data_IF_575109999951
#
_entry.id   IF_575109999951
#
_cell.length_a   1.000
_cell.length_b   1.000
_cell.length_c   1.000
_cell.angle_alpha   90.00
_cell.angle_beta   90.00
_cell.angle_gamma   90.00
#
_symmetry.space_group_name_H-M   'P 1'
#
loop_
_entity.id
_entity.type
_entity.pdbx_description
1 polymer ?
#
# COMPACT_ATOMS: atom_id res chain seq x y z
N UNK A 1 -3.10 2.11 -25.33
CA UNK A 1 -4.45 2.44 -24.60
C UNK A 1 -4.19 1.32 -23.24
N UNK A 2 -3.67 2.16 -22.37
CA UNK A 2 -3.16 1.59 -20.92
C UNK A 2 -4.66 1.22 -20.05
N UNK A 3 -5.44 0.24 -20.45
CA UNK A 3 -6.61 0.08 -19.27
C UNK A 3 -6.26 0.01 -17.90
N UNK A 4 -6.74 1.08 -17.26
CA UNK A 4 -6.68 0.98 -15.99
C UNK A 4 -7.89 0.64 -15.32
N UNK A 5 -7.45 -0.30 -14.60
CA UNK A 5 -8.66 -0.99 -13.59
C UNK A 5 -9.30 -0.16 -12.93
N UNK A 6 -10.48 0.45 -13.39
CA UNK A 6 -11.20 1.36 -12.62
C UNK A 6 -12.07 0.39 -11.38
N UNK A 7 -11.84 -0.33 -10.51
CA UNK A 7 -12.45 -0.79 -9.52
C UNK A 7 -13.19 0.12 -9.23
N UNK A 8 -14.54 0.67 -9.40
CA UNK A 8 -15.98 1.44 -8.27
C UNK A 8 -15.54 0.90 -6.86
N UNK A 9 -14.17 1.29 -6.47
CA UNK A 9 -14.32 1.53 -4.84
C UNK A 9 -15.14 2.93 -4.64
N UNK A 10 -15.56 3.53 -3.55
CA UNK A 10 -15.42 5.00 -3.41
C UNK A 10 -14.66 5.63 -4.55
N UNK A 11 -15.72 6.25 -5.18
CA UNK A 11 -14.59 7.81 -5.77
C UNK A 11 -13.59 8.25 -4.76
N UNK A 12 -12.28 8.38 -5.51
CA UNK A 12 -11.48 8.56 -4.53
C UNK A 12 -11.14 9.87 -4.63
N UNK A 13 -12.04 10.75 -3.89
CA UNK A 13 -12.64 11.59 -3.48
C UNK A 13 -11.10 12.20 -2.63
N UNK A 14 -10.44 13.34 -3.15
CA UNK A 14 -9.41 14.28 -3.04
C UNK A 14 -9.58 15.00 -1.85
N UNK A 15 -8.67 14.68 -0.78
CA UNK A 15 -8.68 15.74 0.53
C UNK A 15 -8.33 16.69 -0.13
N UNK A 16 -8.95 18.47 0.00
CA UNK A 16 -8.22 19.22 -0.55
C UNK A 16 -7.90 20.35 0.99
N UNK A 17 -7.00 20.89 1.62
CA UNK A 17 -6.88 21.64 2.13
C UNK A 17 -6.94 22.59 1.50
N UNK A 18 -7.37 23.87 2.27
CA UNK A 18 -7.06 25.26 1.46
C UNK A 18 -5.83 25.70 1.24
N UNK A 19 -5.34 27.23 0.85
CA UNK A 19 -4.40 27.41 0.83
C UNK A 19 -3.41 27.08 2.34
N UNK A 20 -2.16 26.25 2.15
CA UNK A 20 -1.68 25.81 3.19
C UNK A 20 -0.41 26.02 2.80
N UNK A 21 1.03 26.35 3.74
CA UNK A 21 2.36 25.74 3.78
C UNK A 21 2.19 25.53 4.76
N UNK A 22 3.84 24.04 4.81
CA UNK A 22 3.80 23.66 5.97
C UNK A 22 5.22 23.82 6.05
N UNK A 23 5.98 24.30 7.13
CA UNK A 23 7.55 23.81 7.06
C UNK A 23 7.91 22.90 7.98
N UNK A 24 8.27 21.73 7.77
CA UNK A 24 9.13 20.98 8.90
C UNK A 24 10.79 21.27 9.28
N UNK A 25 11.04 21.52 10.11
CA UNK A 25 12.32 21.71 10.99
C UNK A 25 13.09 20.59 11.48
N UNK A 26 13.68 19.96 11.24
CA UNK A 26 14.18 18.18 11.50
C UNK A 26 15.72 18.07 11.55
N UNK A 27 15.73 17.39 12.72
CA UNK A 27 17.09 17.52 13.71
C UNK A 27 17.99 16.46 12.84
N UNK A 28 19.16 16.75 12.41
CA UNK A 28 20.21 16.44 11.89
C UNK A 28 21.32 15.81 12.65
N UNK A 29 21.30 16.42 13.60
CA UNK A 29 22.40 16.10 15.00
C UNK A 29 23.13 15.08 14.87
N UNK A 30 24.08 14.54 15.42
CA UNK A 30 25.16 13.32 16.02
C UNK A 30 24.14 12.55 17.45
N UNK A 31 23.41 12.78 18.00
CA UNK A 31 22.41 12.58 19.04
C UNK A 31 21.66 11.73 18.15
N UNK A 32 20.77 11.92 17.18
CA UNK A 32 19.79 11.68 16.75
C UNK A 32 20.11 10.52 15.89
N UNK A 33 21.39 10.30 15.40
CA UNK A 33 21.64 9.00 14.84
C UNK A 33 20.95 8.63 13.15
N UNK A 34 21.45 8.05 12.16
CA UNK A 34 21.19 7.72 11.01
C UNK A 34 19.80 6.78 10.88
N UNK A 35 19.83 6.07 11.84
CA UNK A 35 17.92 5.46 12.20
C UNK A 35 17.28 6.29 12.47
N UNK A 36 17.27 7.26 13.45
CA UNK A 36 16.37 7.76 13.85
C UNK A 36 16.10 9.37 12.96
N UNK A 37 16.97 9.42 12.24
CA UNK A 37 16.77 10.50 11.00
C UNK A 37 16.09 10.03 10.32
N UNK A 38 16.29 8.78 9.57
CA UNK A 38 15.19 8.34 8.43
C UNK A 38 13.91 7.82 8.93
N UNK A 39 13.40 8.27 10.77
CA UNK A 39 12.17 7.82 11.19
C UNK A 39 11.17 9.45 10.73
N UNK A 40 12.55 10.13 11.41
CA UNK A 40 11.69 11.84 11.24
C UNK A 40 11.21 12.10 9.43
N UNK A 41 12.37 11.55 8.50
CA UNK A 41 11.80 11.57 6.70
C UNK A 41 10.58 11.14 6.62
N UNK A 42 10.55 9.64 7.19
CA UNK A 42 9.36 8.98 7.31
C UNK A 42 8.38 9.66 7.56
N UNK A 43 8.07 10.29 8.79
CA UNK A 43 7.27 10.87 9.64
C UNK A 43 6.53 12.40 8.66
N UNK A 44 7.78 13.25 8.54
CA UNK A 44 7.64 14.41 7.47
C UNK A 44 6.59 13.81 5.85
N UNK A 45 7.39 12.61 5.37
CA UNK A 45 6.45 11.66 3.96
C UNK A 45 5.13 11.60 4.79
N UNK A 46 4.92 11.01 5.57
CA UNK A 46 3.55 10.15 5.80
C UNK A 46 2.39 11.02 6.56
N UNK A 47 2.46 12.40 6.87
CA UNK A 47 2.14 13.50 7.71
C UNK A 47 1.56 14.33 5.94
N UNK A 48 2.62 14.19 4.67
CA UNK A 48 2.37 15.10 3.34
C UNK A 48 1.36 14.22 2.81
N UNK A 49 1.85 12.74 2.69
CA UNK A 49 0.89 11.69 2.59
C UNK A 49 -0.44 11.87 2.83
N UNK A 50 -0.80 11.90 3.68
CA UNK A 50 -2.17 12.41 4.68
C UNK A 50 -3.07 13.50 4.69
N UNK A 51 -1.94 14.74 4.05
CA UNK A 51 -2.42 16.27 3.70
C UNK A 51 -3.00 16.25 2.08
N UNK A 52 -3.21 15.23 1.82
CA UNK A 52 -3.63 15.01 0.54
C UNK A 52 -2.66 15.97 -0.61
N UNK A 53 -3.12 16.50 -1.79
CA UNK A 53 -2.22 16.51 -3.00
C UNK A 53 -1.88 17.52 -2.42
N UNK A 54 -0.14 18.43 -3.46
CA UNK A 54 0.32 19.15 -3.04
C UNK A 54 -0.12 19.54 -4.03
N UNK A 55 0.67 21.11 -4.15
CA UNK A 55 -0.03 22.13 -5.36
C UNK A 55 1.24 21.69 -6.16
N UNK A 56 0.87 21.98 -7.38
CA UNK A 56 1.35 21.52 -9.25
C UNK A 56 2.41 22.24 -8.99
N UNK A 57 1.62 23.63 -9.53
CA UNK A 57 2.24 24.93 -9.19
C UNK A 57 2.80 25.70 -8.14
N UNK A 58 4.14 26.43 -7.60
CA UNK A 58 4.01 26.73 -6.43
C UNK A 58 3.47 28.06 -6.47
N UNK A 59 3.44 29.09 -7.40
CA UNK A 59 2.58 30.33 -7.52
C UNK A 59 1.11 30.25 -7.19
N UNK A 60 0.65 28.92 -6.98
CA UNK A 60 -1.14 28.81 -7.03
C UNK A 60 -1.20 29.19 -6.06
N UNK A 61 -2.62 29.77 -5.75
CA UNK A 61 -3.12 30.41 -4.90
C UNK A 61 -3.43 29.51 -3.90
N UNK A 62 -3.56 28.03 -4.58
CA UNK A 62 -4.48 27.02 -3.87
C UNK A 62 -3.50 26.18 -3.53
N UNK A 63 -4.00 25.01 -2.30
CA UNK A 63 -3.37 23.67 -2.65
C UNK A 63 -2.38 24.14 -1.28
N UNK A 64 -1.35 22.96 -1.04
CA UNK A 64 -0.32 22.69 -0.05
C UNK A 64 0.77 22.86 -0.71
N UNK A 65 1.37 23.75 -0.09
CA UNK A 65 3.31 23.37 -0.47
C UNK A 65 4.00 23.16 0.92
N UNK A 66 5.48 22.33 0.29
CA UNK A 66 5.74 21.74 1.75
C UNK A 66 7.30 22.13 1.62
N UNK A 67 7.61 22.21 2.61
CA UNK A 67 9.05 22.74 2.41
C UNK A 67 9.86 21.89 3.87
N UNK A 68 10.75 21.77 4.20
CA UNK A 68 11.81 21.25 5.32
C UNK A 68 12.91 21.75 5.28
N UNK A 69 13.35 22.02 6.19
CA UNK A 69 14.87 22.65 6.84
C UNK A 69 15.53 21.08 7.85
N UNK A 70 16.41 20.59 7.43
CA UNK A 70 17.14 19.80 7.61
C UNK A 70 18.23 20.93 8.54
N UNK A 71 18.78 20.85 9.99
CA UNK A 71 20.24 21.46 10.56
C UNK A 71 20.70 20.45 11.27
N UNK A 72 22.20 20.67 11.66
CA UNK A 72 22.54 19.96 12.56
C UNK A 72 23.56 21.35 13.29
N UNK A 73 25.01 21.37 12.72
CA UNK A 73 25.98 22.44 13.25
C UNK A 73 25.88 23.62 12.33
N UNK A 74 26.56 24.58 13.31
CA UNK A 74 27.21 26.19 12.38
C UNK A 74 26.65 26.07 11.06
N UNK A 75 26.04 26.97 10.35
CA UNK A 75 25.93 27.02 8.72
C UNK A 75 25.04 25.84 8.10
N UNK A 76 25.28 24.74 8.96
CA UNK A 76 24.59 23.33 7.93
C UNK A 76 22.96 23.29 7.97
N UNK A 77 22.99 24.09 7.44
CA UNK A 77 21.52 24.20 6.70
C UNK A 77 21.00 23.91 5.03
N UNK A 78 20.28 22.30 5.28
CA UNK A 78 19.75 22.03 3.87
C UNK A 78 18.29 21.93 3.82
N UNK A 79 17.82 23.16 2.59
CA UNK A 79 16.12 23.16 3.06
C UNK A 79 15.51 22.71 1.22
N UNK A 80 14.87 22.17 1.42
CA UNK A 80 13.28 21.75 0.09
C UNK A 80 12.63 23.03 0.56
N UNK A 81 12.67 23.89 -0.48
CA UNK A 81 11.91 25.25 -0.38
C UNK A 81 10.81 25.07 -1.16
N UNK A 82 9.58 25.93 -0.16
CA UNK A 82 8.16 25.94 -0.56
C UNK A 82 7.72 26.21 -2.02
N UNK A 83 8.58 27.48 -2.90
CA UNK A 83 8.16 27.63 -4.20
C UNK A 83 9.44 26.89 -4.98
N UNK A 84 9.86 25.99 -4.28
CA UNK A 84 10.51 24.58 -5.61
C UNK A 84 10.02 24.39 -6.49
N UNK A 85 10.29 24.54 -7.99
CA UNK A 85 9.67 24.04 -9.05
C UNK A 85 9.87 23.09 -9.36
N UNK A 86 10.75 22.38 -8.86
CA UNK A 86 10.80 21.07 -8.80
C UNK A 86 10.03 19.83 -8.26
N UNK A 87 8.98 20.07 -7.50
CA UNK A 87 8.76 19.36 -6.17
C UNK A 87 7.03 20.15 -6.87
N UNK A 88 6.48 19.78 -7.77
CA UNK A 88 5.25 19.37 -8.55
C UNK A 88 4.23 18.44 -7.88
N UNK A 89 5.01 17.63 -7.21
CA UNK A 89 4.02 16.30 -7.07
C UNK A 89 4.52 15.70 -5.50
N UNK A 90 3.30 15.08 -5.00
CA UNK A 90 3.60 14.31 -3.74
C UNK A 90 5.19 13.32 -3.83
N UNK A 91 4.82 12.83 -5.02
CA UNK A 91 6.41 11.42 -5.61
C UNK A 91 7.68 12.66 -5.40
N UNK A 92 7.65 13.98 -6.03
CA UNK A 92 8.89 14.48 -6.36
C UNK A 92 9.25 14.91 -5.11
N UNK A 93 8.54 15.36 -3.88
CA UNK A 93 8.83 15.80 -2.74
C UNK A 93 8.72 14.48 -1.68
N UNK A 94 8.76 13.55 -1.80
CA UNK A 94 9.07 12.01 -1.61
C UNK A 94 10.57 11.73 -2.01
N UNK A 95 10.48 11.99 -2.84
CA UNK A 95 12.46 11.73 -3.78
C UNK A 95 13.39 12.69 -2.66
N UNK A 96 12.88 14.35 -3.06
CA UNK A 96 13.61 14.98 -2.08
C UNK A 96 14.18 14.65 -0.82
N UNK A 97 12.66 14.59 -0.11
CA UNK A 97 13.12 14.51 1.46
C UNK A 97 13.68 12.81 1.44
N UNK A 98 13.87 11.97 0.61
CA UNK A 98 14.40 10.49 0.57
C UNK A 98 15.90 10.90 0.42
N UNK A 99 16.67 11.90 -0.49
CA UNK A 99 17.31 12.40 -0.60
C UNK A 99 18.35 12.99 0.49
N UNK A 100 17.54 13.73 1.57
CA UNK A 100 18.06 14.47 2.45
C UNK A 100 19.16 13.00 3.06
N UNK A 101 20.51 13.58 3.00
CA UNK A 101 21.79 13.15 3.95
C UNK A 101 21.49 13.23 5.48
N UNK A 102 21.94 11.73 6.31
CA UNK A 102 22.54 12.65 7.88
C UNK A 102 23.91 13.00 8.19
N UNK A 103 23.80 14.34 8.34
CA UNK A 103 24.54 15.24 8.47
C UNK A 103 25.72 14.78 9.80
N UNK A 104 25.58 14.80 10.81
CA UNK A 104 26.08 14.08 11.86
C UNK A 104 27.04 15.25 12.41
N UNK A 105 26.57 16.26 12.94
CA UNK A 105 27.07 17.10 14.05
C UNK A 105 26.76 17.52 15.48
N UNK A 106 26.33 19.05 15.96
CA UNK A 106 25.80 19.31 16.74
C UNK A 106 24.51 19.78 16.58
N UNK A 107 23.91 20.71 17.25
CA UNK A 107 22.28 20.74 17.17
C UNK A 107 22.04 22.41 17.26
N UNK A 108 21.93 22.96 15.91
CA UNK A 108 21.45 24.56 15.97
C UNK A 108 20.45 25.10 15.93
N UNK A 109 19.77 24.40 16.90
CA UNK A 109 17.93 24.50 16.77
C UNK A 109 17.68 26.07 16.89
N UNK A 110 18.23 27.28 17.63
CA UNK A 110 17.72 28.39 17.72
C UNK A 110 17.67 28.85 15.81
N UNK A 111 19.09 28.86 15.43
CA UNK A 111 19.51 29.60 14.23
C UNK A 111 18.83 28.36 13.21
N UNK A 112 18.66 27.66 13.46
CA UNK A 112 17.62 26.82 12.17
C UNK A 112 15.87 27.42 12.30
N UNK A 113 15.31 27.73 12.82
CA UNK A 113 14.30 28.53 13.27
C UNK A 113 14.01 29.82 12.59
N UNK A 114 15.29 30.33 12.80
CA UNK A 114 15.59 31.88 12.17
C UNK A 114 16.04 31.65 10.97
N UNK A 115 16.39 30.59 10.00
CA UNK A 115 16.73 30.51 8.75
C UNK A 115 15.94 29.81 8.04
N UNK A 116 15.12 28.80 8.83
CA UNK A 116 13.58 28.36 7.89
C UNK A 116 12.21 29.87 8.22
N UNK A 117 12.39 30.87 8.79
CA UNK A 117 11.95 31.33 9.19
C UNK A 117 11.89 33.01 8.33
N UNK A 118 13.68 33.18 7.60
CA UNK A 118 13.92 33.86 6.91
C UNK A 118 13.51 33.72 5.59
N UNK A 119 14.17 32.27 5.03
CA UNK A 119 14.39 31.41 4.03
C UNK A 119 12.63 31.18 3.40
N UNK A 120 12.34 29.96 3.99
CA UNK A 120 10.82 29.81 3.53
C UNK A 120 9.98 30.49 4.11
N UNK A 121 9.44 30.85 4.87
CA UNK A 121 7.99 31.84 5.83
C UNK A 121 8.09 32.88 4.71
N UNK A 122 9.35 33.47 4.94
CA UNK A 122 9.77 35.48 4.64
C UNK A 122 9.59 35.63 3.22
N UNK A 123 10.82 34.87 2.68
CA UNK A 123 10.81 35.20 1.38
C UNK A 123 9.81 34.23 0.18
N UNK A 124 9.14 33.42 0.57
CA UNK A 124 8.35 33.16 0.09
C UNK A 124 6.98 32.90 -0.15
N UNK A 125 6.71 33.56 1.24
CA UNK A 125 5.39 33.80 1.54
C UNK A 125 4.06 34.22 0.46
N UNK A 126 2.83 33.15 0.38
CA UNK A 126 1.91 33.18 -0.22
C UNK A 126 0.80 34.24 0.59
N UNK A 127 0.28 35.55 -0.37
CA UNK A 127 -0.82 35.67 0.42
C UNK A 127 -2.02 35.54 0.93
N UNK A 128 -2.90 35.33 2.05
CA UNK A 128 -3.73 34.54 2.36
C UNK A 128 -3.59 33.11 2.68
N UNK A 129 -2.52 32.82 2.75
CA UNK A 129 -2.43 31.18 3.15
C UNK A 129 -1.74 31.18 4.89
N UNK A 130 -2.34 30.01 5.21
CA UNK A 130 -1.65 29.82 6.86
C UNK A 130 -1.01 29.17 6.77
N UNK A 131 -0.14 29.38 7.65
CA UNK A 131 1.78 28.76 7.47
C UNK A 131 1.71 28.17 8.86
N UNK A 132 2.22 26.58 9.09
CA UNK A 132 2.56 25.68 9.96
C UNK A 132 3.95 25.81 9.84
N UNK A 133 4.47 25.48 10.81
CA UNK A 133 5.75 24.94 11.22
C UNK A 133 5.96 23.54 11.91
N UNK A 134 6.28 23.00 11.78
CA UNK A 134 6.32 21.22 12.59
C UNK A 134 8.00 21.34 12.88
N UNK A 135 8.56 21.63 14.41
CA UNK A 135 9.87 21.28 14.89
C UNK A 135 9.72 19.99 15.48
N UNK A 136 11.27 18.96 15.13
CA UNK A 136 11.05 18.09 15.77
C UNK A 136 12.77 17.88 15.99
N UNK A 137 12.78 17.62 17.34
CA UNK A 137 14.06 17.48 17.90
C UNK A 137 13.99 16.78 19.10
N UNK A 138 15.40 16.23 19.40
CA UNK A 138 15.46 15.10 20.97
C UNK A 138 16.14 16.34 21.90
N UNK A 139 16.08 17.78 21.69
CA UNK A 139 15.72 18.91 22.72
C UNK A 139 17.13 18.96 23.50
N UNK A 140 18.51 19.15 22.80
CA UNK A 140 19.61 20.11 23.17
C UNK A 140 19.82 20.94 22.38
N UNK A 141 19.74 22.23 22.19
CA UNK A 141 20.87 22.97 21.64
C UNK A 141 21.81 22.95 22.02
N UNK A 142 23.26 23.62 21.29
CA UNK A 142 24.24 24.08 21.41
C UNK A 142 24.37 25.37 22.15
N UNK A 143 25.12 25.59 23.32
CA UNK A 143 25.61 26.56 23.94
C UNK A 143 26.16 27.41 23.09
N UNK A 144 26.80 27.05 22.02
CA UNK A 144 26.94 28.55 20.97
C UNK A 144 26.23 29.14 20.42
N UNK A 145 24.72 28.39 20.01
CA UNK A 145 24.14 29.58 19.52
C UNK A 145 23.13 30.28 20.62
N UNK A 146 22.66 31.32 19.92
CA UNK A 146 21.61 32.17 19.69
C UNK A 146 20.66 32.21 20.47
N UNK A 147 19.86 31.83 21.87
CA UNK A 147 18.49 31.22 22.31
C UNK A 147 17.53 32.42 22.40
N UNK A 148 18.19 33.08 21.63
CA UNK A 148 17.18 34.49 21.45
C UNK A 148 16.32 34.20 20.37
N UNK A 149 16.67 33.03 19.88
CA UNK A 149 16.34 33.14 18.25
C UNK A 149 15.34 31.44 18.79
N UNK A 150 14.86 30.87 19.79
CA UNK A 150 14.13 29.73 19.82
C UNK A 150 11.85 30.31 19.77
N UNK A 151 12.57 31.66 19.93
CA UNK A 151 11.18 32.56 19.19
C UNK A 151 11.15 33.23 17.76
N UNK A 152 11.88 32.54 16.80
CA UNK A 152 12.09 33.11 15.69
C UNK A 152 10.66 33.31 14.89
N UNK A 153 10.38 31.96 14.85
CA UNK A 153 8.85 31.45 14.10
C UNK A 153 7.77 31.92 14.84
N UNK A 154 7.66 32.80 16.23
CA UNK A 154 6.99 33.46 16.52
C UNK A 154 6.08 35.17 16.61
N UNK A 155 5.18 35.50 16.47
CA UNK A 155 4.47 36.56 16.05
C UNK A 155 4.51 36.99 14.66
N UNK A 156 4.72 35.96 13.49
CA UNK A 156 4.60 36.40 12.56
C UNK A 156 3.04 35.17 11.64
N UNK A 157 2.50 35.14 12.20
CA UNK A 157 0.87 34.66 12.06
C UNK A 157 1.26 32.84 11.46
N UNK A 158 2.28 32.53 12.39
CA UNK A 158 2.60 31.26 12.11
C UNK A 158 2.31 30.46 13.12
N UNK A 159 2.02 29.28 12.66
CA UNK A 159 1.39 28.10 14.11
C UNK A 159 2.32 26.70 14.07
N UNK A 160 2.90 27.18 15.34
CA UNK A 160 4.18 25.81 15.31
C UNK A 160 3.86 25.45 16.74
N UNK A 161 4.14 23.90 15.76
CA UNK A 161 4.32 22.77 16.80
C UNK A 161 5.73 22.24 16.79
N UNK A 162 5.30 21.95 18.30
CA UNK A 162 7.43 21.24 18.47
C UNK A 162 7.17 20.16 19.25
N UNK A 163 7.98 19.23 18.39
CA UNK A 163 7.66 17.77 18.82
C UNK A 163 9.17 17.40 19.35
N UNK A 164 9.04 17.10 21.05
CA UNK A 164 10.29 16.64 21.46
C UNK A 164 10.44 15.43 21.81
N UNK A 165 11.39 14.60 21.72
CA UNK A 165 11.67 13.31 21.68
C UNK A 165 12.96 12.38 22.75
N UNK A 166 12.20 11.63 23.76
CA UNK A 166 13.51 11.00 24.64
C UNK A 166 13.53 11.53 25.68
N UNK A 167 14.58 11.44 26.60
CA UNK A 167 14.84 12.00 27.79
C UNK A 167 15.00 13.00 28.34
N UNK A 168 14.41 13.80 27.36
CA UNK A 168 14.11 15.06 27.51
C UNK A 168 13.83 15.27 29.47
N UNK A 169 13.03 14.52 30.11
CA UNK A 169 12.48 14.78 31.51
C UNK A 169 12.97 14.22 32.82
N UNK A 170 14.45 13.78 32.25
CA UNK A 170 14.99 13.04 33.66
C UNK A 170 16.47 13.95 34.27
N UNK A 171 16.84 15.20 33.25
CA UNK A 171 17.76 15.90 33.70
C UNK A 171 17.29 17.44 33.35
N UNK A 172 16.82 17.83 34.74
CA UNK A 172 16.22 19.12 35.33
C UNK A 172 16.95 20.51 34.95
N UNK A 173 18.64 20.35 34.08
CA UNK A 173 18.85 21.48 33.31
C UNK A 173 19.19 20.97 31.80
N UNK A 174 18.10 22.51 31.16
CA UNK A 174 18.81 22.32 29.71
C UNK A 174 18.27 21.84 28.67
N UNK A 175 16.61 21.70 28.75
CA UNK A 175 15.84 21.30 27.44
C UNK A 175 15.92 22.73 26.88
N UNK A 176 16.06 22.18 25.81
CA UNK A 176 15.26 23.45 24.57
C UNK A 176 14.00 23.25 25.29
N UNK A 177 13.53 24.72 25.27
CA UNK A 177 12.50 24.96 25.77
C UNK A 177 11.49 24.91 24.48
N UNK A 178 11.05 23.58 24.15
CA UNK A 178 9.48 23.34 23.56
C UNK A 178 8.42 24.60 23.67
N UNK A 179 8.39 24.10 24.67
CA UNK A 179 7.35 25.98 24.73
C UNK A 179 7.42 26.89 24.29
N UNK A 180 9.04 27.86 24.26
CA UNK A 180 9.62 28.92 23.79
C UNK A 180 9.17 28.70 22.13
N UNK A 181 10.14 27.70 21.56
CA UNK A 181 9.56 27.27 20.35
C UNK A 181 7.90 27.13 19.79
N UNK A 182 7.42 26.54 20.82
CA UNK A 182 5.64 26.52 20.61
C UNK A 182 4.70 27.50 21.28
N UNK A 183 5.67 28.83 20.77
CA UNK A 183 5.09 30.12 21.07
C UNK A 183 4.32 30.27 22.36
N UNK A 184 4.74 29.84 23.48
CA UNK A 184 4.07 29.69 24.60
C UNK A 184 2.68 29.25 24.92
N UNK A 185 2.68 28.34 23.86
CA UNK A 185 1.06 27.50 23.83
C UNK A 185 1.61 25.65 24.11
N UNK A 186 1.01 25.35 25.21
CA UNK A 186 1.52 23.98 25.76
C UNK A 186 0.43 23.17 25.06
N UNK A 187 -0.44 23.39 24.31
CA UNK A 187 -1.32 22.17 23.57
C UNK A 187 -0.78 22.60 22.34
N UNK A 188 0.80 22.86 21.53
CA UNK A 188 1.32 22.83 20.69
C UNK A 188 2.30 22.23 20.81
N UNK A 189 2.52 21.97 22.11
CA UNK A 189 3.95 20.91 22.55
C UNK A 189 3.26 19.30 22.49
N UNK A 190 4.59 18.02 22.02
CA UNK A 190 4.32 17.00 21.73
C UNK A 190 5.38 16.45 22.17
N UNK A 191 4.90 15.75 22.95
CA UNK A 191 6.66 14.75 23.93
C UNK A 191 5.94 13.29 23.60
N UNK A 192 7.75 12.65 22.90
CA UNK A 192 7.32 11.08 22.50
C UNK A 192 9.01 10.50 23.44
N UNK A 193 8.66 9.25 23.74
CA UNK A 193 9.51 8.53 24.45
C UNK A 193 10.84 8.37 23.01
N UNK A 194 9.94 7.88 21.91
CA UNK A 194 10.83 7.15 20.89
C UNK A 194 10.55 7.72 19.86
N UNK A 195 11.57 7.62 18.84
CA UNK A 195 11.22 8.08 17.41
C UNK A 195 10.52 7.45 16.54
N UNK A 196 10.05 6.44 16.81
CA UNK A 196 9.15 4.96 16.38
C UNK A 196 7.68 5.82 16.75
N UNK A 197 7.57 6.75 17.65
CA UNK A 197 6.18 6.96 17.71
C UNK A 197 5.59 8.29 16.70
N UNK A 198 6.26 8.69 16.26
CA UNK A 198 6.47 9.58 15.27
C UNK A 198 6.04 8.73 13.99
N UNK A 199 6.07 7.73 13.57
CA UNK A 199 5.32 6.97 12.63
C UNK A 199 4.68 6.15 13.33
N UNK A 200 3.71 5.70 14.00
CA UNK A 200 2.39 5.50 14.73
C UNK A 200 1.15 6.13 14.23
N UNK A 201 0.60 5.77 13.36
CA UNK A 201 -0.81 5.91 12.32
C UNK A 201 -1.79 7.08 13.22
N UNK A 202 -1.77 6.62 14.08
CA UNK A 202 -2.54 7.72 15.23
C UNK A 202 -2.13 8.89 15.12
N UNK A 203 -0.69 9.09 15.73
CA UNK A 203 -0.12 10.07 15.70
C UNK A 203 -0.18 11.27 14.09
N UNK A 204 0.03 10.22 13.36
CA UNK A 204 -0.26 10.55 11.59
C UNK A 204 -1.31 11.34 11.47
N UNK A 205 -2.34 10.62 11.72
CA UNK A 205 -3.88 11.24 11.88
C UNK A 205 -4.20 11.96 12.62
N UNK A 206 -3.51 12.27 14.25
CA UNK A 206 -3.81 13.58 15.04
C UNK A 206 -3.40 14.90 14.27
N UNK A 207 -2.21 14.52 13.91
CA UNK A 207 -0.98 15.97 12.73
C UNK A 207 -1.87 16.18 11.91
N UNK A 208 -2.37 15.31 10.91
CA UNK A 208 -3.42 15.76 9.64
C UNK A 208 -4.37 16.93 10.15
N UNK A 209 -5.03 16.67 11.14
CA UNK A 209 -6.22 17.16 11.90
C UNK A 209 -5.81 18.51 12.51
N UNK A 210 -4.76 18.98 12.77
CA UNK A 210 -3.79 20.44 13.02
C UNK A 210 -3.86 20.89 12.10
N UNK A 211 -3.21 20.27 11.34
CA UNK A 211 -2.71 20.57 9.71
C UNK A 211 -3.54 21.04 8.72
N UNK A 212 -4.57 20.77 8.97
CA UNK A 212 -5.76 20.31 7.99
C UNK A 212 -7.70 20.37 9.11
N UNK A 213 -8.03 21.40 9.83
CA UNK A 213 -9.02 21.73 10.24
C UNK A 213 -10.78 21.35 9.43
N UNK A 214 -10.54 21.92 8.32
CA UNK A 214 -11.65 22.04 7.61
C UNK A 214 -11.03 21.35 6.35
N UNK A 215 -10.71 19.88 5.93
CA UNK A 215 -10.70 19.47 4.72
C UNK A 215 -11.66 19.88 3.77
N UNK A 216 -11.83 20.11 2.84
CA UNK A 216 -12.69 20.16 1.23
C UNK A 216 -12.50 18.84 0.69
N UNK A 217 -13.57 18.02 0.90
CA UNK A 217 -13.63 16.86 -0.41
C UNK A 217 -14.30 16.92 -1.26
N UNK A 218 -13.21 17.17 -2.27
CA UNK A 218 -13.39 17.08 -3.52
C UNK A 218 -13.73 15.62 -4.74
N UNK A 219 -14.76 15.24 -4.71
CA UNK A 219 -14.86 14.03 -5.41
C UNK A 219 -14.36 14.09 -7.04
N UNK A 220 -14.53 13.25 -7.84
CA UNK A 220 -14.20 13.83 -9.22
C UNK A 220 -15.98 13.74 -9.44
N UNK A 221 -16.57 14.11 -10.33
CA UNK A 221 -17.47 13.98 -11.16
C UNK A 221 -17.69 13.17 -11.78
N UNK A 222 -17.74 12.06 -11.83
CA UNK A 222 -17.62 10.46 -12.54
C UNK A 222 -19.42 10.48 -12.27
N UNK A 223 -20.33 10.66 -13.22
CA UNK A 223 -21.46 9.60 -12.86
C UNK A 223 -21.38 8.61 -12.57
N UNK A 224 -21.95 8.51 -11.64
CA UNK A 224 -21.94 7.37 -10.60
C UNK A 224 -22.89 6.55 -11.29
N UNK A 225 -23.01 5.77 -11.91
CA UNK A 225 -23.92 4.72 -12.80
C UNK A 225 -23.70 3.58 -11.65
N UNK A 226 -25.70 4.29 -10.77
CA UNK A 226 -25.81 3.41 -9.88
C UNK A 226 -25.85 1.74 -9.72
N UNK A 227 -25.83 1.36 -10.89
CA UNK A 227 -25.42 -0.22 -11.22
C UNK A 227 -24.03 0.02 -11.50
N UNK A 228 -23.39 -0.74 -10.32
CA UNK A 228 -21.71 -1.60 -10.94
C UNK A 228 -21.55 -1.69 -12.10
N UNK A 229 -20.88 -0.98 -13.15
CA UNK A 229 -20.60 -1.31 -14.13
C UNK A 229 -19.80 -2.25 -13.90
N UNK A 230 -19.32 -3.52 -13.25
CA UNK A 230 -18.90 -5.00 -13.33
C UNK A 230 -19.22 -4.83 -14.61
N UNK A 231 -18.08 -4.88 -16.00
CA UNK A 231 -18.12 -5.64 -17.39
C UNK A 231 -18.81 -6.78 -17.10
N UNK A 232 -19.41 -7.75 -17.40
CA UNK A 232 -20.32 -9.01 -17.01
C UNK A 232 -18.87 -9.36 -17.65
N UNK A 233 -18.24 -10.72 -17.34
CA UNK A 233 -17.54 -11.38 -18.04
C UNK A 233 -17.62 -11.40 -19.64
N UNK A 234 -18.87 -11.36 -20.28
CA UNK A 234 -18.92 -11.24 -21.51
C UNK A 234 -18.73 -9.81 -22.65
N UNK A 235 -18.13 -9.16 -21.62
CA UNK A 235 -17.88 -7.74 -22.26
C UNK A 235 -15.89 -7.52 -22.77
N UNK A 236 -15.56 -8.72 -22.29
CA UNK A 236 -13.73 -8.88 -22.69
C UNK A 236 -13.67 -9.74 -22.25
N UNK A 237 -11.91 -10.29 -23.10
CA UNK A 237 -11.64 -11.76 -23.26
C UNK A 237 -11.40 -12.13 -22.31
N UNK A 238 -11.57 -13.59 -21.49
CA UNK A 238 -10.59 -13.34 -20.00
C UNK A 238 -10.71 -15.08 -20.22
N UNK A 239 -9.42 -15.52 -20.10
CA UNK A 239 -8.71 -16.81 -19.58
C UNK A 239 -9.04 -17.26 -18.50
N UNK A 240 -9.48 -17.98 -17.78
CA UNK A 240 -9.56 -18.65 -16.52
C UNK A 240 -9.14 -20.01 -16.60
N UNK A 241 -8.12 -20.20 -15.21
CA UNK A 241 -7.45 -21.45 -15.45
C UNK A 241 -7.61 -21.97 -13.44
N UNK A 242 -8.08 -22.97 -13.53
CA UNK A 242 -8.39 -23.57 -12.70
C UNK A 242 -7.24 -24.69 -12.04
N UNK A 243 -6.92 -24.66 -11.03
CA UNK A 243 -5.81 -25.51 -10.35
C UNK A 243 -6.02 -26.08 -9.24
N UNK A 244 -6.59 -27.49 -9.44
CA UNK A 244 -7.40 -28.51 -8.37
C UNK A 244 -6.35 -29.07 -7.70
N UNK A 245 -6.26 -29.35 -6.39
CA UNK A 245 -5.71 -29.81 -5.63
C UNK A 245 -6.39 -31.81 -5.59
N UNK A 246 -5.31 -32.09 -6.36
CA UNK A 246 -6.09 -34.03 -6.30
C UNK A 246 -6.00 -34.50 -5.46
N UNK A 247 -5.11 -34.26 -4.27
CA UNK A 247 -4.77 -34.91 -3.16
C UNK A 247 -5.61 -35.79 -2.96
N UNK A 248 -5.18 -37.16 -2.17
CA UNK A 248 -6.34 -37.83 -1.31
C UNK A 248 -6.91 -36.84 0.02
N UNK A 249 -5.69 -35.27 0.73
CA UNK A 249 -6.10 -34.34 1.62
C UNK A 249 -7.35 -33.66 1.41
N UNK A 250 -7.23 -33.40 0.27
CA UNK A 250 -8.74 -32.69 -0.09
C UNK A 250 -9.89 -33.46 0.34
N UNK A 251 -9.93 -34.88 0.49
CA UNK A 251 -11.08 -35.86 0.66
C UNK A 251 -11.99 -35.94 -0.69
N UNK A 252 -12.23 -36.77 -0.94
CA UNK A 252 -13.65 -37.07 -2.05
C UNK A 252 -14.75 -36.31 -2.20
N UNK A 253 -15.61 -35.57 -1.30
CA UNK A 253 -16.61 -34.89 -1.29
C UNK A 253 -16.07 -33.30 -1.36
N UNK A 254 -15.18 -33.44 -0.79
CA UNK A 254 -14.79 -31.92 -1.34
C UNK A 254 -13.70 -31.85 -2.92
N UNK A 255 -13.27 -32.47 -3.36
CA UNK A 255 -12.88 -33.01 -4.56
C UNK A 255 -13.88 -33.14 -5.48
N UNK A 256 -15.11 -33.71 -5.78
CA UNK A 256 -16.53 -33.35 -5.76
C UNK A 256 -17.23 -32.13 -6.03
N UNK A 257 -16.70 -31.52 -4.71
CA UNK A 257 -17.60 -30.10 -4.69
C UNK A 257 -17.10 -29.50 -5.61
N UNK A 258 -15.03 -29.17 -5.42
CA UNK A 258 -14.63 -28.53 -6.13
C UNK A 258 -14.65 -28.81 -8.34
N UNK A 259 -15.16 -29.88 -8.39
CA UNK A 259 -15.52 -30.08 -9.21
C UNK A 259 -17.04 -29.49 -9.98
N UNK A 260 -17.70 -30.03 -9.08
CA UNK A 260 -19.34 -29.02 -9.62
C UNK A 260 -18.87 -27.43 -9.34
N UNK A 261 -18.73 -26.69 -8.87
CA UNK A 261 -17.90 -25.62 -8.78
C UNK A 261 -17.18 -24.93 -9.99
N UNK A 262 -16.34 -25.83 -10.82
CA UNK A 262 -15.61 -25.57 -11.79
C UNK A 262 -16.75 -25.54 -13.22
N UNK A 263 -17.46 -26.61 -12.55
CA UNK A 263 -19.01 -26.59 -13.63
C UNK A 263 -19.91 -25.35 -13.73
N UNK A 264 -20.58 -25.40 -12.47
CA UNK A 264 -21.25 -24.41 -12.19
C UNK A 264 -20.94 -23.03 -12.72
N UNK A 265 -19.34 -22.79 -12.74
CA UNK A 265 -18.78 -21.22 -12.94
C UNK A 265 -19.09 -21.31 -14.63
N UNK A 266 -18.82 -22.85 -15.38
CA UNK A 266 -18.69 -23.14 -16.74
C UNK A 266 -20.08 -21.83 -17.17
N UNK A 267 -20.97 -22.81 -16.60
CA UNK A 267 -22.08 -22.79 -16.95
C UNK A 267 -22.95 -21.25 -17.07
N UNK A 268 -22.33 -20.53 -16.26
CA UNK A 268 -22.84 -18.98 -15.61
C UNK A 268 -22.04 -18.30 -16.74
N UNK A 269 -20.89 -18.32 -16.92
CA UNK A 269 -20.07 -17.89 -17.36
C UNK A 269 -20.94 -17.43 -18.99
N UNK A 270 -21.01 -16.66 -19.63
CA UNK A 270 -21.12 -16.46 -21.09
C UNK A 270 -19.28 -17.17 -21.75
N UNK A 271 -19.30 -18.17 -22.54
CA UNK A 271 -18.09 -18.58 -23.05
C UNK A 271 -17.61 -17.97 -24.26
N UNK A 272 -16.11 -18.07 -24.63
CA UNK A 272 -16.27 -17.42 -26.31
C UNK A 272 -16.99 -18.41 -27.55
N UNK A 273 -17.35 -17.92 -28.33
CA UNK A 273 -17.69 -18.47 -29.73
C UNK A 273 -16.52 -19.12 -30.13
N UNK A 274 -15.62 -18.97 -30.51
CA UNK A 274 -14.32 -19.48 -30.68
C UNK A 274 -13.02 -19.07 -30.17
N UNK A 275 -12.09 -19.19 -30.53
CA UNK A 275 -10.49 -19.61 -29.37
C UNK A 275 -9.67 -18.24 -29.58
N UNK A 276 -10.07 -17.16 -30.47
CA UNK A 276 -10.00 -16.19 -30.95
C UNK A 276 -10.85 -14.66 -30.57
N UNK A 277 -11.94 -15.25 -30.02
CA UNK A 277 -13.01 -14.31 -29.69
C UNK A 277 -12.70 -12.82 -28.90
N UNK A 278 -12.97 -11.84 -29.33
CA UNK A 278 -12.64 -10.76 -28.34
C UNK A 278 -13.35 -10.81 -27.45
N UNK A 279 -14.00 -11.18 -27.09
CA UNK A 279 -15.40 -11.00 -25.70
C UNK A 279 -15.19 -12.26 -25.01
N UNK A 280 -15.82 -12.65 -24.05
CA UNK A 280 -16.27 -13.68 -23.32
C UNK A 280 -15.00 -14.46 -22.69
N UNK A 281 -14.99 -15.32 -21.52
CA UNK A 281 -14.47 -16.35 -21.07
C UNK A 281 -14.11 -17.76 -22.04
N UNK A 282 -12.86 -17.60 -21.29
CA UNK A 282 -12.45 -19.61 -21.81
C UNK A 282 -11.87 -20.01 -20.38
N UNK A 283 -12.01 -21.46 -20.52
CA UNK A 283 -11.91 -22.20 -19.05
C UNK A 283 -11.13 -23.05 -19.46
N UNK A 284 -9.89 -23.48 -18.57
CA UNK A 284 -8.90 -24.36 -18.68
C UNK A 284 -8.82 -25.27 -16.57
N UNK A 285 -8.95 -26.28 -16.43
CA UNK A 285 -8.67 -27.27 -15.81
C UNK A 285 -7.31 -28.25 -15.52
N UNK A 286 -6.26 -27.60 -14.27
CA UNK A 286 -5.33 -28.43 -14.38
C UNK A 286 -5.47 -29.07 -12.69
N UNK A 287 -5.27 -30.66 -12.75
CA UNK A 287 -5.25 -31.26 -11.35
C UNK A 287 -3.60 -31.24 -11.05
N UNK A 288 -3.40 -30.68 -9.98
CA UNK A 288 -2.10 -31.25 -9.03
C UNK A 288 -1.75 -32.01 -8.29
N UNK A 289 -0.66 -32.84 -7.92
CA UNK A 289 -1.00 -33.94 -6.81
C UNK A 289 0.54 -33.70 -6.26
N UNK A 290 1.10 -35.28 -6.35
CA UNK A 290 2.53 -35.20 -5.83
C UNK A 290 3.51 -34.06 -6.70
N UNK A 291 4.91 -34.37 -6.30
CA UNK A 291 5.69 -33.37 -7.19
C UNK A 291 6.03 -34.38 -8.31
N UNK A 292 5.63 -33.41 -9.35
CA UNK A 292 5.49 -33.53 -10.91
C UNK A 292 4.48 -34.30 -11.56
N UNK A 293 3.27 -34.74 -10.12
CA UNK A 293 1.91 -35.42 -10.47
C UNK A 293 0.99 -33.81 -11.20
N UNK A 294 1.13 -33.59 -12.34
CA UNK A 294 0.36 -32.57 -13.34
C UNK A 294 -0.87 -33.13 -14.08
N UNK A 295 -1.57 -33.09 -14.09
CA UNK A 295 -2.64 -33.42 -15.17
C UNK A 295 -3.70 -32.63 -15.84
N UNK A 296 -3.25 -32.11 -17.16
CA UNK A 296 -4.60 -31.45 -17.17
C UNK A 296 -5.52 -31.90 -17.75
N UNK A 297 -6.47 -31.57 -17.34
CA UNK A 297 -8.30 -32.35 -17.20
C UNK A 297 -8.50 -31.70 -18.57
N UNK A 298 -8.94 -30.39 -18.99
CA UNK A 298 -8.99 -30.34 -20.14
C UNK A 298 -8.25 -28.96 -20.59
N UNK A 299 -7.60 -28.52 -21.56
CA UNK A 299 -7.45 -27.40 -22.01
C UNK A 299 -7.82 -26.12 -22.30
N UNK A 300 -7.35 -24.51 -22.18
CA UNK A 300 -8.48 -23.44 -22.54
C UNK A 300 -9.47 -24.18 -23.86
N UNK A 301 -10.69 -24.02 -23.04
CA UNK A 301 -11.59 -24.38 -24.22
C UNK A 301 -13.07 -23.19 -23.84
N UNK A 302 -13.73 -23.27 -24.61
CA UNK A 302 -15.22 -22.25 -24.44
C UNK A 302 -16.33 -23.54 -24.58
N UNK A 303 -15.79 -25.04 -25.03
CA UNK A 303 -16.79 -25.73 -25.58
C UNK A 303 -17.18 -26.68 -24.04
N UNK A 304 -18.57 -26.23 -23.45
CA UNK A 304 -19.35 -26.29 -22.87
C UNK A 304 -19.33 -28.65 -22.33
N UNK A 305 -19.62 -29.01 -23.55
CA UNK A 305 -19.33 -30.56 -23.55
C UNK A 305 -17.94 -31.28 -23.60
N UNK A 306 -17.10 -30.28 -23.46
CA UNK A 306 -15.77 -31.00 -23.50
C UNK A 306 -15.15 -30.63 -22.26
N UNK A 307 -15.92 -29.37 -21.19
CA UNK A 307 -15.55 -29.41 -19.94
C UNK A 307 -16.76 -30.01 -19.41
N UNK A 308 -17.99 -30.79 -19.76
CA UNK A 308 -18.87 -31.83 -18.80
C UNK A 308 -18.43 -32.68 -19.10
N UNK A 309 -17.49 -33.46 -20.34
CA UNK A 309 -17.12 -34.78 -20.12
C UNK A 309 -15.52 -35.15 -19.28
N UNK A 310 -14.93 -34.02 -19.20
CA UNK A 310 -14.08 -33.76 -18.49
C UNK A 310 -13.96 -33.69 -17.10
N UNK A 311 -15.12 -33.31 -16.54
CA UNK A 311 -15.55 -33.03 -15.21
C UNK A 311 -16.77 -34.05 -15.01
N UNK A 312 -17.16 -34.56 -15.69
CA UNK A 312 -17.85 -36.13 -15.24
C UNK A 312 -17.47 -37.64 -15.41
N UNK A 313 -16.27 -37.59 -16.24
CA UNK A 313 -15.79 -38.45 -16.90
C UNK A 313 -14.33 -39.14 -15.77
N UNK A 314 -13.95 -40.49 -16.03
CA UNK A 314 -13.02 -41.21 -15.41
C UNK A 314 -11.59 -40.86 -15.41
N UNK A 315 -11.57 -39.64 -16.55
CA UNK A 315 -10.41 -38.56 -17.17
C UNK A 315 -9.79 -37.89 -15.86
N UNK A 316 -10.57 -37.38 -14.84
CA UNK A 316 -10.26 -36.79 -13.36
C UNK A 316 -10.30 -37.98 -11.94
N UNK A 317 -9.84 -39.05 -12.02
CA UNK A 317 -9.56 -39.42 -10.72
C UNK A 317 -8.86 -38.62 -9.37
N UNK A 318 -9.04 -38.90 -8.71
CA UNK A 318 -8.31 -38.72 -7.03
C UNK A 318 -7.27 -39.09 -7.08
N UNK A 319 -5.73 -38.30 -7.11
CA UNK A 319 -4.30 -38.83 -7.29
C UNK A 319 -4.21 -39.34 -5.47
N UNK A 320 -4.68 -40.83 -6.02
CA UNK A 320 -4.47 -41.85 -4.17
C UNK A 320 -2.89 -41.90 -3.89
N UNK A 321 -1.92 -41.36 -4.53
CA UNK A 321 -0.49 -41.85 -4.33
C UNK A 321 0.77 -40.39 -3.51
N UNK A 322 -0.40 -39.74 -2.98
CA UNK A 322 0.31 -38.50 -2.44
C UNK A 322 1.05 -38.96 -0.77
N UNK A 323 1.72 -40.39 -0.66
CA UNK A 323 2.20 -40.66 0.66
C UNK A 323 3.34 -40.07 0.94
N UNK A 324 3.72 -38.59 1.37
CA UNK A 324 5.02 -38.54 1.35
C UNK A 324 5.12 -36.20 1.22
N UNK A 325 5.64 -36.19 2.49
CA UNK A 325 6.28 -34.91 2.87
C UNK A 325 7.22 -34.22 1.54
N UNK A 326 7.24 -33.30 1.04
CA UNK A 326 8.34 -32.31 0.43
C UNK A 326 7.71 -31.74 -1.26
N UNK A 327 7.18 -31.19 -1.43
CA UNK A 327 6.68 -30.56 -3.33
C UNK A 327 7.32 -29.11 -3.44
N UNK A 328 8.33 -29.07 -3.73
CA UNK A 328 9.14 -27.96 -4.91
C UNK A 328 7.97 -28.60 -6.16
N UNK A 329 6.51 -27.73 -5.79
CA UNK A 329 5.80 -27.66 -7.24
C UNK A 329 6.84 -26.58 -8.44
N UNK A 330 7.49 -26.97 -9.41
CA UNK A 330 7.60 -26.48 -10.39
C UNK A 330 6.81 -25.50 -11.12
N UNK A 331 6.13 -24.44 -10.86
CA UNK A 331 5.20 -23.84 -10.80
C UNK A 331 5.75 -22.81 -12.37
N UNK A 332 6.96 -23.03 -12.60
CA UNK A 332 7.73 -22.69 -14.07
C UNK A 332 7.00 -23.57 -15.15
N UNK A 333 7.01 -24.83 -14.91
CA UNK A 333 6.02 -25.40 -16.34
C UNK A 333 4.06 -25.06 -16.42
N UNK A 334 3.92 -24.58 -15.39
CA UNK A 334 2.22 -24.45 -15.22
C UNK A 334 2.03 -23.08 -15.83
N UNK A 335 2.89 -22.06 -15.89
CA UNK A 335 3.33 -20.76 -16.62
C UNK A 335 3.15 -20.63 -18.06
N UNK A 336 4.39 -21.44 -18.53
CA UNK A 336 4.90 -21.40 -19.60
C UNK A 336 4.18 -22.37 -20.70
N UNK A 337 3.55 -23.39 -19.75
CA UNK A 337 2.91 -24.44 -20.71
C UNK A 337 1.24 -24.38 -20.85
N UNK A 338 0.43 -22.67 -19.83
CA UNK A 338 -0.95 -22.46 -20.06
C UNK A 338 -1.12 -21.28 -21.31
N UNK A 339 0.40 -20.67 -21.56
CA UNK A 339 0.94 -20.13 -22.62
C UNK A 339 0.60 -20.59 -24.59
N UNK A 340 0.51 -21.74 -24.68
CA UNK A 340 0.38 -22.09 -25.88
C UNK A 340 -0.91 -22.17 -26.07
N UNK A 341 -2.16 -21.34 -26.28
CA UNK A 341 -3.27 -20.82 -26.50
C UNK A 341 -4.06 -19.45 -25.59
N UNK A 342 -3.44 -19.02 -24.66
CA UNK A 342 -3.89 -18.14 -24.02
C UNK A 342 -4.02 -16.97 -25.16
N UNK A 343 -5.12 -15.90 -25.19
CA UNK A 343 -5.28 -15.41 -26.11
C UNK A 343 -4.32 -13.77 -25.96
N UNK A 344 -3.77 -13.64 -26.68
CA UNK A 344 -2.70 -12.06 -26.33
C UNK A 344 -3.21 -10.99 -26.07
N UNK A 345 -4.33 -11.11 -25.84
CA UNK A 345 -4.71 -9.63 -25.12
C UNK A 345 -6.44 -10.19 -24.21
N UNK A 346 -6.42 -11.66 -23.59
CA UNK A 346 -7.12 -11.80 -22.80
C UNK A 346 -6.35 -11.42 -21.45
N UNK A 347 -7.31 -10.86 -20.34
CA UNK A 347 -6.96 -11.22 -19.14
C UNK A 347 -6.84 -12.83 -18.67
N UNK A 348 -5.76 -13.36 -17.86
CA UNK A 348 -5.44 -14.47 -17.56
C UNK A 348 -5.33 -14.52 -15.76
N UNK A 349 -6.59 -15.45 -15.55
CA UNK A 349 -6.63 -15.51 -14.36
C UNK A 349 -6.27 -17.26 -13.35
N UNK A 350 -6.03 -17.64 -12.97
CA UNK A 350 -5.98 -18.35 -12.06
C UNK A 350 -6.42 -18.62 -10.33
N UNK A 351 -6.76 -19.86 -10.57
CA UNK A 351 -7.75 -20.02 -9.71
C UNK A 351 -7.29 -21.27 -8.73
N UNK A 352 -6.82 -21.05 -7.68
CA UNK A 352 -6.48 -22.31 -6.42
C UNK A 352 -7.18 -23.24 -5.90
N UNK A 353 -8.07 -24.65 -5.64
CA UNK A 353 -9.00 -24.74 -4.71
C UNK A 353 -8.04 -25.97 -4.30
N UNK A 354 -7.30 -25.46 -3.33
CA UNK A 354 -6.93 -26.87 -1.95
C UNK A 354 -7.58 -26.71 -0.38
N UNK A 355 -6.77 -27.68 0.34
CA UNK A 355 -6.76 -27.26 1.59
C UNK A 355 -6.28 -26.88 2.87
N UNK A 356 -4.62 -26.77 2.04
CA UNK A 356 -3.91 -26.34 3.01
C UNK A 356 -3.39 -25.10 3.94
N UNK A 357 -3.17 -24.82 4.55
CA UNK A 357 -2.75 -23.76 5.52
C UNK A 357 -1.60 -22.95 4.83
N UNK A 358 -2.00 -21.74 4.25
CA UNK A 358 -0.37 -20.27 3.70
C UNK A 358 0.02 -20.04 5.19
N UNK A 359 0.56 -20.87 5.96
CA UNK A 359 0.99 -20.51 7.09
C UNK A 359 2.64 -21.20 7.13
N UNK A 360 3.97 -19.81 6.98
CA UNK A 360 4.76 -19.86 7.31
C UNK A 360 5.74 -21.18 6.76
N UNK A 361 7.25 -20.79 5.79
CA UNK A 361 8.44 -21.40 5.80
C UNK A 361 8.69 -22.40 4.98
N UNK A 362 7.93 -22.72 4.17
CA UNK A 362 8.35 -23.38 2.92
C UNK A 362 8.21 -23.22 1.27
N UNK A 363 7.80 -21.75 1.28
CA UNK A 363 8.19 -21.67 -0.52
C UNK A 363 9.63 -20.88 -0.72
N UNK A 364 10.42 -21.36 -0.96
CA UNK A 364 11.40 -20.44 -1.75
C UNK A 364 10.02 -19.64 -2.66
N UNK A 365 11.12 -18.44 -2.33
CA UNK A 365 9.80 -16.95 -3.41
C UNK A 365 9.80 -17.34 -5.21
N UNK A 366 9.78 -18.47 -5.76
CA UNK A 366 9.47 -18.85 -6.91
C UNK A 366 8.72 -18.95 -7.52
N UNK A 367 7.02 -19.49 -7.14
CA UNK A 367 5.63 -19.45 -7.49
C UNK A 367 4.98 -17.88 -7.63
N UNK A 368 4.66 -17.56 -6.87
CA UNK A 368 3.48 -16.11 -6.34
C UNK A 368 4.36 -15.27 -7.66
N UNK A 369 5.76 -15.46 -7.24
CA UNK A 369 6.65 -14.20 -7.76
C UNK A 369 6.75 -14.04 -9.13
N UNK A 370 7.01 -15.20 -10.03
CA UNK A 370 6.31 -15.08 -11.32
C UNK A 370 5.06 -15.02 -12.41
N UNK A 371 4.30 -15.18 -11.24
CA UNK A 371 2.83 -15.04 -11.48
C UNK A 371 2.45 -13.40 -11.25
N UNK A 372 3.47 -13.03 -10.56
CA UNK A 372 2.70 -11.43 -10.63
C UNK A 372 4.02 -11.03 -11.17
N UNK A 373 4.57 -11.06 -11.52
CA UNK A 373 5.44 -10.53 -12.45
C UNK A 373 4.75 -10.66 -13.82
N UNK A 374 3.83 -10.99 -14.22
CA UNK A 374 2.50 -11.34 -15.14
C UNK A 374 1.61 -10.94 -15.10
N UNK A 375 1.67 -9.65 -13.88
CA UNK A 375 0.34 -9.41 -13.88
C UNK A 375 -0.81 -10.02 -13.35
N UNK A 376 -0.45 -11.60 -12.65
CA UNK A 376 -1.30 -12.59 -12.66
C UNK A 376 -1.68 -12.48 -11.18
N UNK A 377 -3.08 -12.17 -10.71
CA UNK A 377 -3.39 -12.39 -9.12
C UNK A 377 -3.91 -13.73 -8.97
N UNK A 378 -3.12 -14.55 -8.16
CA UNK A 378 -3.56 -16.01 -7.73
C UNK A 378 -4.37 -16.05 -6.56
N UNK A 379 -5.17 -16.87 -6.78
CA UNK A 379 -6.78 -16.62 -5.43
C UNK A 379 -6.24 -18.08 -4.92
N UNK A 380 -6.48 -18.02 -3.30
CA UNK A 380 -6.46 -19.21 -3.17
C UNK A 380 -7.77 -19.22 -2.45
N UNK A 381 -8.71 -20.69 -2.36
CA UNK A 381 -10.19 -20.91 -1.95
C UNK A 381 -9.67 -22.28 -0.68
N UNK A 382 -9.63 -21.92 0.62
CA UNK A 382 -9.12 -22.93 1.42
C UNK A 382 -9.40 -22.78 2.86
N UNK A 383 -9.19 -23.63 3.84
CA UNK A 383 -9.60 -23.76 5.42
C UNK A 383 -8.32 -23.41 5.86
N UNK A 384 -8.29 -22.28 6.52
CA UNK A 384 -7.47 -21.54 7.96
C UNK A 384 -7.84 -21.71 9.33
N UNK A 385 -7.20 -22.09 10.25
CA UNK A 385 -7.41 -22.19 11.45
C UNK A 385 -6.70 -21.30 12.61
N UNK A 386 -6.68 -20.39 13.00
CA UNK A 386 -5.95 -19.59 14.29
C UNK A 386 -5.57 -20.49 15.21
N UNK A 387 -4.45 -20.04 15.19
CA UNK A 387 -3.68 -20.07 16.71
C UNK A 387 -2.19 -19.16 16.72
N UNK A 388 -1.71 -18.50 17.79
CA UNK A 388 -0.97 -18.29 18.91
C UNK A 388 -0.83 -17.01 18.16
N UNK A 389 0.03 -15.68 18.88
CA UNK A 389 0.86 -14.95 18.75
C UNK A 389 1.91 -15.07 18.07
N UNK A 390 2.80 -14.49 17.52
CA UNK A 390 4.51 -14.58 17.12
C UNK A 390 4.70 -14.48 15.82
N UNK A 391 5.52 -13.30 15.67
CA UNK A 391 5.97 -12.54 14.22
C UNK A 391 5.37 -12.66 12.96
N UNK A 392 4.68 -11.35 13.04
CA UNK A 392 4.23 -11.08 11.46
C UNK A 392 5.68 -10.89 10.95
N UNK A 393 6.10 -11.93 9.64
CA UNK A 393 6.51 -11.70 8.63
C UNK A 393 6.74 -10.07 7.74
N UNK A 394 7.22 -9.45 7.82
CA UNK A 394 7.23 -8.12 6.89
C UNK A 394 6.79 -8.83 5.29
N UNK A 395 5.79 -7.84 4.95
CA UNK A 395 5.36 -8.04 3.34
C UNK A 395 5.30 -6.77 3.11
N UNK A 396 5.84 -6.20 2.17
CA UNK A 396 6.00 -4.48 1.68
C UNK A 396 4.91 -4.23 1.04
N UNK A 397 4.10 -2.63 1.26
CA UNK A 397 3.08 -2.11 1.12
C UNK A 397 3.32 -1.75 -0.77
N UNK A 398 2.07 -2.67 -1.00
CA UNK A 398 1.97 -2.32 -2.38
C UNK A 398 0.51 -3.41 -3.01
N UNK A 399 0.75 -4.80 -3.11
CA UNK A 399 -0.58 -5.58 -3.71
C UNK A 399 -0.43 -7.17 -2.86
N UNK A 400 -1.67 -6.78 -1.94
CA UNK A 400 -1.75 -8.13 -1.07
C UNK A 400 -2.44 -8.92 -1.99
N UNK A 401 -1.77 -10.10 -1.95
CA UNK A 401 -2.66 -11.66 -2.41
C UNK A 401 -3.71 -11.47 -1.41
N UNK A 402 -4.85 -11.12 -2.29
CA UNK A 402 -6.31 -11.43 -1.75
C UNK A 402 -6.96 -12.70 -1.11
N UNK A 403 -6.45 -13.33 -0.12
CA UNK A 403 -7.58 -14.12 0.32
C UNK A 403 -8.70 -14.11 0.98
N UNK A 404 -9.36 -14.95 0.54
CA UNK A 404 -10.77 -14.71 1.33
C UNK A 404 -10.79 -15.75 2.79
N UNK A 405 -11.00 -14.71 4.05
CA UNK A 405 -11.16 -15.47 5.25
C UNK A 405 -12.18 -16.42 5.00
N UNK A 406 -11.98 -17.40 6.01
CA UNK A 406 -12.25 -18.05 6.71
C UNK A 406 -13.74 -18.64 6.40
N UNK A 407 -13.66 -19.96 5.65
CA UNK A 407 -15.17 -21.24 5.54
C UNK A 407 -14.91 -21.97 4.45
N UNK A 408 -14.26 -23.29 4.66
CA UNK A 408 -14.28 -24.58 4.23
C UNK A 408 -14.73 -24.37 2.45
N UNK A 409 -14.32 -25.26 1.99
CA UNK A 409 -14.96 -25.82 0.80
C UNK A 409 -16.86 -26.51 0.46
N UNK A 410 -17.00 -26.31 1.68
CA UNK A 410 -18.97 -26.04 2.50
C UNK A 410 -19.10 -24.96 1.64
N UNK A 411 -18.97 -24.05 1.61
CA UNK A 411 -19.51 -22.60 0.86
C UNK A 411 -19.64 -22.52 -0.71
N UNK A 412 -18.46 -23.23 -0.92
CA UNK A 412 -18.46 -23.42 -2.92
C UNK A 412 -20.40 -23.56 -3.46
N UNK A 413 -21.25 -24.27 -2.62
CA UNK A 413 -22.65 -24.35 -3.35
C UNK A 413 -23.57 -23.39 -2.55
N UNK A 414 -22.87 -22.32 -2.00
CA UNK A 414 -24.15 -21.16 -1.63
C UNK A 414 -23.94 -20.09 -2.63
N UNK A 415 -25.63 -20.09 -2.92
CA UNK A 415 -25.85 -19.07 -4.03
C UNK A 415 -24.43 -17.78 -4.31
N UNK A 416 -24.66 -17.35 -2.95
CA UNK A 416 -24.19 -15.95 -2.40
C UNK A 416 -22.35 -15.45 -2.59
N UNK A 417 -22.10 -16.84 -2.63
CA UNK A 417 -20.43 -17.19 -2.75
C UNK A 417 -20.34 -17.28 -3.96
N UNK A 418 -21.27 -17.92 -4.77
CA UNK A 418 -20.88 -18.21 -6.09
C UNK A 418 -20.80 -16.56 -7.13
N UNK A 419 -22.10 -15.75 -6.49
CA UNK A 419 -21.94 -14.37 -7.08
C UNK A 419 -20.82 -13.53 -6.90
N UNK A 420 -20.28 -13.79 -5.63
CA UNK A 420 -19.05 -13.06 -5.16
C UNK A 420 -18.22 -13.45 -6.04
N UNK A 421 -17.56 -14.63 -5.98
CA UNK A 421 -16.67 -14.95 -6.74
C UNK A 421 -16.81 -14.82 -8.59
N UNK A 422 -18.02 -14.80 -9.21
CA UNK A 422 -18.03 -14.19 -10.56
C UNK A 422 -17.21 -12.80 -10.66
N UNK A 423 -18.02 -11.48 -9.64
CA UNK A 423 -17.32 -10.17 -8.86
C UNK A 423 -16.01 -10.78 -9.13
N UNK A 424 -15.90 -11.64 -8.43
CA UNK A 424 -13.90 -11.70 -8.50
C UNK A 424 -13.18 -12.29 -9.60
N UNK A 425 -13.87 -12.29 -10.35
CA UNK A 425 -12.92 -12.75 -11.68
C UNK A 425 -13.39 -11.62 -12.98
N UNK A 426 -14.17 -11.13 -12.86
CA UNK A 426 -15.08 -10.55 -13.78
C UNK A 426 -14.53 -9.03 -14.43
#
# INVERSE_FOLDING_TARGET
MTYVRETCGCCDCEKRCGALDVVFVIDSSESIGYTNFTLEKNFVINVVNRLGAIAKDPKSETGTRVGVVQYSHEGTFEAIQLDDERIDSLSSFKEAVKNLEWIAGGTWTPSALKFAYNKLIKESRRQKTRVFAVVITDGRHDPRDDDLNLRALCNHDVTVTAIGIGDMFHERHESENLYSIACDKPQQVRNMTLFSDLVAEKFIDDMEDVLCPDPQIVCPDLPCQTELYVAQCTQRPVDIVFLLDGSERLGEQNFHKARRFVEEVSRRLTLARRDDDPLNARVALLQFGGPGEQQVAFPLTSNLTVIHEALEGRALPQLLLARGSGHSARHHHVVRGARPGARRHAELAFVFLTVRRHGQRQHGGGGATPMRKQNVVPTVVGRGRRRGRGRAVQDQPGRRGRRLPREGLRRLAQPGFFDRFIRWIC
#
